data_IF_870516034607
#
_entry.id   IF_870516034607
#
_cell.length_a   1.000
_cell.length_b   1.000
_cell.length_c   1.000
_cell.angle_alpha   90.00
_cell.angle_beta   90.00
_cell.angle_gamma   90.00
#
_symmetry.space_group_name_H-M   'P 1'
#
loop_
_entity.id
_entity.type
_entity.pdbx_description
1 polymer ?
#
# COMPACT_ATOMS: atom_id res chain seq x y z
N UNK A 1 2.90 15.21 32.53
CA UNK A 1 1.89 15.22 31.76
C UNK A 1 1.28 16.86 31.67
N UNK A 2 2.47 17.81 31.80
CA UNK A 2 1.72 19.19 31.71
C UNK A 2 2.61 20.16 31.50
N UNK A 3 3.39 19.71 30.75
CA UNK A 3 4.51 20.70 29.84
C UNK A 3 4.09 21.14 28.09
N UNK A 4 3.05 20.63 27.57
CA UNK A 4 2.73 20.29 26.31
C UNK A 4 1.35 21.38 26.23
N UNK A 5 1.15 22.35 26.47
CA UNK A 5 0.26 23.06 26.34
C UNK A 5 0.26 24.31 26.49
N UNK A 6 1.52 25.08 26.69
CA UNK A 6 1.97 26.03 26.60
C UNK A 6 2.38 26.67 25.63
N UNK A 7 2.90 25.81 24.60
CA UNK A 7 3.69 26.34 23.41
C UNK A 7 2.73 26.41 21.78
N UNK A 8 1.12 26.11 22.24
CA UNK A 8 0.25 25.70 20.79
C UNK A 8 -0.18 27.08 20.91
N UNK A 9 -0.02 28.17 21.54
CA UNK A 9 -1.04 29.50 21.76
C UNK A 9 -0.18 30.38 20.94
N UNK A 10 1.22 30.50 20.71
CA UNK A 10 2.06 31.24 20.16
C UNK A 10 2.01 31.35 18.82
N UNK A 11 1.90 30.09 17.52
CA UNK A 11 1.97 30.08 16.46
C UNK A 11 0.72 30.85 15.65
N UNK A 12 -0.38 31.18 16.65
CA UNK A 12 -1.48 31.89 15.43
C UNK A 12 -1.12 33.94 15.41
N UNK A 13 -0.30 33.91 14.34
CA UNK A 13 -0.81 35.39 13.19
C UNK A 13 1.09 35.53 12.67
N UNK A 14 0.74 34.37 11.27
CA UNK A 14 1.30 35.45 10.16
C UNK A 14 0.52 34.77 9.10
N UNK A 15 -0.30 36.03 8.20
CA UNK A 15 -1.29 35.69 7.22
C UNK A 15 -0.42 35.81 6.09
N UNK A 16 -0.54 34.56 5.00
CA UNK A 16 0.01 34.47 3.30
C UNK A 16 -0.51 35.13 2.92
N UNK A 17 -0.23 35.87 1.98
CA UNK A 17 -0.11 37.39 0.70
C UNK A 17 -1.25 36.30 -0.10
N UNK A 18 -2.03 37.29 -0.90
CA UNK A 18 -2.79 36.41 -1.63
C UNK A 18 -1.67 35.92 -3.43
N UNK A 19 -2.95 34.68 -3.58
CA UNK A 19 -2.15 34.73 -5.07
C UNK A 19 -2.70 35.31 -6.27
N UNK A 20 -1.51 35.76 -7.12
CA UNK A 20 -1.73 36.68 -8.53
C UNK A 20 -2.26 35.76 -9.42
N UNK A 21 -3.38 36.56 -10.15
CA UNK A 21 -3.88 35.95 -11.13
C UNK A 21 -3.25 35.31 -12.56
N UNK A 22 -3.62 34.12 -13.39
CA UNK A 22 -3.16 33.57 -14.31
C UNK A 22 -4.19 33.59 -15.69
N UNK A 23 -4.50 33.67 -16.80
CA UNK A 23 -4.98 33.71 -17.46
C UNK A 23 -5.46 32.41 -18.13
N UNK A 24 -6.86 32.76 -18.09
CA UNK A 24 -8.13 31.61 -18.57
C UNK A 24 -8.16 31.09 -19.86
N UNK A 25 -8.00 30.17 -20.98
CA UNK A 25 -8.37 30.11 -21.60
C UNK A 25 -9.10 29.05 -22.33
N UNK A 26 -10.13 29.08 -23.07
CA UNK A 26 -11.25 28.70 -23.29
C UNK A 26 -11.54 27.23 -23.62
N UNK A 27 -12.83 26.35 -23.41
CA UNK A 27 -13.23 25.34 -23.36
C UNK A 27 -14.25 25.50 -24.71
N UNK A 28 -13.71 23.80 -25.31
CA UNK A 28 -14.15 23.45 -26.45
C UNK A 28 -14.71 22.35 -26.29
N UNK A 29 -16.04 22.41 -26.47
CA UNK A 29 -17.14 21.18 -27.17
C UNK A 29 -16.50 20.86 -28.23
N UNK A 30 -17.02 19.35 -27.96
CA UNK A 30 -16.77 18.33 -29.31
C UNK A 30 -18.08 17.53 -29.48
N UNK A 31 -19.18 17.28 -30.03
CA UNK A 31 -20.22 16.66 -30.22
C UNK A 31 -19.47 15.30 -30.61
N UNK A 32 -21.21 14.59 -29.92
CA UNK A 32 -21.30 13.52 -30.20
C UNK A 32 -21.91 13.33 -32.02
N UNK A 33 -21.08 12.67 -33.09
CA UNK A 33 -21.90 12.21 -34.27
C UNK A 33 -22.21 10.58 -34.61
N UNK A 34 -23.89 10.52 -34.65
CA UNK A 34 -24.14 9.12 -34.66
C UNK A 34 -24.58 9.08 -35.97
N UNK A 35 -23.60 7.44 -36.76
CA UNK A 35 -23.97 7.39 -38.42
C UNK A 35 -24.03 5.55 -37.82
N UNK A 36 -25.09 5.06 -38.42
CA UNK A 36 -25.72 3.87 -38.23
C UNK A 36 -25.79 3.10 -40.22
N UNK A 37 -25.27 1.89 -40.47
CA UNK A 37 -25.68 1.66 -40.93
C UNK A 37 -25.14 1.58 -42.39
N UNK A 38 -25.73 -0.02 -43.50
CA UNK A 38 -26.44 -1.05 -43.22
C UNK A 38 -25.28 -2.57 -43.60
N UNK A 39 -25.64 -3.88 -42.75
CA UNK A 39 -25.65 -5.40 -43.48
C UNK A 39 -25.00 -5.89 -44.32
N UNK A 40 -23.87 -7.12 -44.44
CA UNK A 40 -23.90 -8.16 -45.40
C UNK A 40 -23.80 -9.56 -44.59
N UNK A 41 -23.97 -10.41 -45.06
CA UNK A 41 -24.65 -11.44 -45.41
C UNK A 41 -23.56 -12.67 -44.01
N UNK A 42 -24.17 -13.98 -43.38
CA UNK A 42 -23.96 -14.94 -43.14
C UNK A 42 -23.13 -15.89 -43.73
N UNK A 43 -22.03 -16.46 -43.81
CA UNK A 43 -22.22 -18.21 -43.50
C UNK A 43 -21.97 -18.78 -42.16
N UNK A 44 -22.27 -19.75 -41.83
CA UNK A 44 -21.60 -20.85 -40.52
C UNK A 44 -21.09 -22.37 -41.67
N UNK A 45 -20.50 -22.82 -40.94
CA UNK A 45 -21.05 -24.22 -40.49
C UNK A 45 -20.54 -25.01 -38.87
N UNK A 46 -21.57 -25.62 -38.52
CA UNK A 46 -21.34 -26.79 -38.00
C UNK A 46 -20.94 -27.29 -36.82
N UNK A 47 -21.60 -27.68 -35.83
CA UNK A 47 -21.73 -28.55 -34.67
C UNK A 47 -20.66 -29.73 -34.80
N UNK A 48 -20.31 -30.40 -33.63
CA UNK A 48 -19.77 -31.75 -33.88
C UNK A 48 -20.23 -31.99 -32.23
N UNK A 49 -20.52 -33.71 -31.97
CA UNK A 49 -21.41 -34.24 -31.22
C UNK A 49 -20.31 -34.71 -30.21
N UNK A 50 -21.33 -34.52 -28.76
CA UNK A 50 -21.12 -35.47 -27.55
C UNK A 50 -20.05 -36.85 -27.99
N UNK A 51 -19.48 -37.13 -26.89
CA UNK A 51 -19.09 -38.87 -26.53
C UNK A 51 -18.88 -38.84 -25.03
N UNK A 52 -19.97 -39.31 -24.19
CA UNK A 52 -19.73 -39.70 -23.02
C UNK A 52 -18.55 -40.90 -22.96
N UNK A 53 -18.23 -40.66 -21.94
CA UNK A 53 -17.97 -42.48 -21.11
C UNK A 53 -16.85 -42.26 -19.68
N UNK A 54 -18.10 -42.46 -18.43
CA UNK A 54 -17.74 -43.56 -17.97
C UNK A 54 -16.66 -43.51 -16.73
N UNK A 55 -16.84 -42.84 -15.29
CA UNK A 55 -16.39 -43.37 -14.39
C UNK A 55 -15.65 -44.20 -13.77
N UNK A 56 -13.89 -44.02 -13.13
CA UNK A 56 -14.28 -45.33 -12.22
C UNK A 56 -13.46 -44.68 -11.13
N UNK A 57 -13.76 -45.00 -9.62
CA UNK A 57 -13.92 -44.65 -8.30
C UNK A 57 -12.37 -45.66 -7.79
N UNK A 58 -11.55 -45.03 -7.37
CA UNK A 58 -10.96 -45.72 -6.32
C UNK A 58 -9.92 -45.22 -4.74
N UNK A 59 -10.30 -44.47 -3.48
CA UNK A 59 -10.00 -45.68 -2.44
C UNK A 59 -8.88 -46.62 -2.55
N UNK A 60 -8.44 -46.36 -1.48
CA UNK A 60 -6.97 -47.05 -1.59
C UNK A 60 -6.37 -46.51 -0.35
N UNK A 61 -6.65 -46.47 0.95
CA UNK A 61 -5.80 -46.48 2.35
C UNK A 61 -5.06 -47.64 2.30
N UNK A 62 -3.51 -47.49 2.97
CA UNK A 62 -3.18 -48.59 3.62
C UNK A 62 -2.28 -47.95 4.32
N UNK A 63 -2.06 -47.93 5.53
CA UNK A 63 -1.04 -48.08 6.72
C UNK A 63 0.21 -47.59 6.69
N UNK A 64 1.11 -47.20 7.55
CA UNK A 64 2.05 -47.62 8.84
C UNK A 64 3.03 -48.44 8.21
N UNK A 65 4.36 -47.87 8.07
CA UNK A 65 5.39 -48.43 8.58
C UNK A 65 6.19 -47.52 9.36
N UNK A 66 6.94 -48.04 10.83
CA UNK A 66 7.27 -47.62 11.67
C UNK A 66 8.85 -48.40 11.52
N UNK A 67 9.95 -47.49 11.60
CA UNK A 67 11.25 -48.15 11.64
C UNK A 67 12.08 -46.73 12.37
N UNK A 68 13.15 -47.46 13.45
CA UNK A 68 13.39 -46.46 14.09
C UNK A 68 15.02 -46.46 13.40
N UNK A 69 15.44 -45.06 14.49
CA UNK A 69 17.67 -44.49 14.22
C UNK A 69 17.72 -43.68 13.35
N UNK A 70 18.58 -43.03 13.31
CA UNK A 70 19.33 -42.70 14.26
C UNK A 70 19.55 -41.33 14.33
N UNK A 71 20.43 -40.82 15.25
CA UNK A 71 20.99 -38.99 15.71
C UNK A 71 21.84 -39.01 14.85
N UNK A 72 22.17 -37.93 14.18
CA UNK A 72 23.01 -37.58 13.17
C UNK A 72 22.84 -35.65 13.46
N UNK A 73 24.24 -35.37 13.87
CA UNK A 73 24.86 -33.90 14.25
C UNK A 73 25.06 -33.35 13.25
N UNK A 74 24.30 -32.31 12.66
CA UNK A 74 25.02 -31.27 12.15
C UNK A 74 25.93 -30.53 12.83
N UNK A 75 26.76 -30.28 12.69
CA UNK A 75 27.55 -29.54 12.70
C UNK A 75 27.82 -28.39 11.82
N UNK A 76 26.81 -27.31 12.28
CA UNK A 76 26.86 -26.21 11.66
C UNK A 76 28.09 -25.27 11.49
N UNK A 77 29.15 -25.28 10.76
CA UNK A 77 30.37 -24.63 10.94
C UNK A 77 29.92 -22.75 11.00
N UNK A 78 29.96 -21.94 12.01
CA UNK A 78 30.55 -20.60 11.90
C UNK A 78 31.60 -19.75 10.54
N UNK A 79 31.03 -19.42 9.64
CA UNK A 79 32.26 -18.84 8.97
C UNK A 79 31.78 -17.22 9.24
N UNK A 80 32.55 -16.55 9.49
CA UNK A 80 32.37 -14.96 10.24
C UNK A 80 33.00 -14.61 9.00
N UNK A 81 31.81 -13.90 8.72
CA UNK A 81 31.81 -12.95 7.81
C UNK A 81 32.62 -11.35 7.73
N UNK A 82 33.55 -10.82 7.48
CA UNK A 82 34.21 -9.78 7.75
C UNK A 82 32.84 -8.83 7.89
N UNK A 83 33.38 -8.05 8.86
CA UNK A 83 32.64 -6.61 9.18
C UNK A 83 33.11 -5.73 8.28
N UNK A 84 31.90 -5.59 7.47
CA UNK A 84 32.42 -4.37 6.81
C UNK A 84 31.84 -3.20 7.10
N UNK A 85 32.81 -2.44 7.30
CA UNK A 85 32.34 -1.01 8.24
C UNK A 85 31.32 -0.14 7.19
N UNK A 86 30.14 0.04 8.26
CA UNK A 86 29.26 1.13 7.42
C UNK A 86 29.76 2.81 7.85
N UNK A 87 30.41 3.37 6.55
CA UNK A 87 30.99 4.68 6.41
C UNK A 87 29.47 5.53 5.90
N UNK A 88 28.76 5.97 7.04
CA UNK A 88 27.95 6.87 6.86
C UNK A 88 28.28 8.04 6.89
N UNK A 89 28.94 8.35 5.19
CA UNK A 89 29.59 10.14 4.81
C UNK A 89 28.45 10.67 4.88
N UNK A 90 28.49 11.40 5.77
CA UNK A 90 27.82 12.84 6.09
C UNK A 90 28.77 13.83 6.14
N UNK A 91 28.67 14.73 4.84
CA UNK A 91 29.43 15.44 4.14
C UNK A 91 29.71 16.59 5.16
N UNK A 92 30.90 16.37 5.72
CA UNK A 92 31.37 16.90 7.20
C UNK A 92 32.60 16.47 7.95
N UNK A 93 34.09 16.32 7.64
CA UNK A 93 35.09 16.38 8.57
C UNK A 93 34.54 15.16 9.93
N UNK A 94 35.14 13.92 10.07
CA UNK A 94 36.14 13.98 10.60
C UNK A 94 36.87 12.06 10.76
N UNK A 95 37.78 12.24 10.90
CA UNK A 95 39.01 10.74 11.09
C UNK A 95 38.44 9.75 12.11
N UNK A 96 38.43 8.80 11.89
CA UNK A 96 38.30 7.48 12.96
C UNK A 96 39.53 6.98 13.32
N UNK A 97 39.87 7.58 14.72
CA UNK A 97 41.05 7.27 15.29
C UNK A 97 40.16 5.92 16.42
N UNK A 98 40.94 4.75 16.45
CA UNK A 98 40.42 3.35 17.15
C UNK A 98 41.19 3.57 18.47
N UNK A 99 40.23 4.45 19.65
CA UNK A 99 40.35 4.74 20.97
C UNK A 99 39.41 5.25 21.50
N UNK A 100 38.74 4.96 22.16
CA UNK A 100 37.57 4.52 23.20
C UNK A 100 36.97 5.87 23.57
N UNK A 101 36.41 6.11 22.41
CA UNK A 101 36.46 8.07 22.74
C UNK A 101 34.97 8.20 23.57
N UNK A 102 35.82 8.62 24.77
CA UNK A 102 34.68 10.14 25.91
C UNK A 102 34.18 10.80 24.70
N UNK A 103 33.26 11.01 24.43
CA UNK A 103 32.46 11.91 24.02
C UNK A 103 32.11 13.09 24.72
N UNK A 104 32.87 14.43 25.07
CA UNK A 104 32.24 15.40 25.60
C UNK A 104 30.74 16.15 25.03
N UNK A 105 29.77 16.25 26.35
CA UNK A 105 28.84 17.01 26.08
C UNK A 105 28.99 18.31 26.32
N UNK A 106 28.93 19.21 25.08
CA UNK A 106 28.78 20.70 24.76
C UNK A 106 27.89 21.32 23.79
N UNK A 107 26.73 21.90 24.10
CA UNK A 107 26.60 22.87 23.39
C UNK A 107 25.03 23.15 22.58
N UNK A 108 24.34 23.40 23.31
CA UNK A 108 22.85 24.71 22.49
C UNK A 108 22.38 24.49 21.99
N UNK A 109 22.63 24.05 20.72
CA UNK A 109 21.76 23.07 19.41
C UNK A 109 21.12 21.62 19.82
N UNK A 110 20.08 21.42 20.86
CA UNK A 110 19.90 20.33 21.07
C UNK A 110 20.44 19.30 20.47
N UNK A 111 21.95 18.63 19.92
CA UNK A 111 21.85 17.28 19.61
C UNK A 111 21.57 16.51 20.74
N UNK A 112 20.94 15.70 20.56
CA UNK A 112 20.93 14.26 21.78
C UNK A 112 21.55 13.18 21.33
N UNK A 113 23.17 12.96 22.20
CA UNK A 113 23.68 12.33 21.80
C UNK A 113 24.01 11.10 22.60
N UNK A 114 23.45 9.45 22.23
CA UNK A 114 23.59 8.65 23.46
C UNK A 114 24.21 7.83 22.58
N UNK A 115 25.16 6.66 23.90
CA UNK A 115 25.89 5.40 22.99
C UNK A 115 25.00 4.20 22.98
N UNK A 116 25.06 3.67 21.86
CA UNK A 116 24.34 2.91 21.28
C UNK A 116 25.68 1.33 20.73
N UNK A 117 24.78 -0.09 20.97
CA UNK A 117 25.93 -0.93 20.78
C UNK A 117 25.50 -0.90 19.15
N UNK A 118 24.34 -1.09 18.39
CA UNK A 118 23.83 -1.08 16.95
C UNK A 118 22.92 -0.06 16.60
N UNK A 119 23.45 0.56 15.75
CA UNK A 119 22.88 1.82 14.58
C UNK A 119 21.77 1.21 13.32
N UNK A 120 20.59 1.79 13.36
CA UNK A 120 20.18 0.96 12.16
C UNK A 120 19.71 1.85 11.90
N UNK A 121 19.61 2.03 10.17
CA UNK A 121 19.14 3.47 9.02
C UNK A 121 18.40 2.69 8.05
N UNK A 122 17.64 3.54 8.44
CA UNK A 122 16.11 3.13 8.04
C UNK A 122 15.59 4.37 7.09
N UNK A 123 16.50 5.13 6.96
CA UNK A 123 16.36 6.27 5.62
C UNK A 123 15.67 6.22 4.42
N UNK A 124 15.32 5.07 4.02
CA UNK A 124 14.75 4.79 2.97
C UNK A 124 15.67 4.51 1.68
N UNK A 125 15.33 4.16 0.63
CA UNK A 125 16.11 3.61 -0.42
C UNK A 125 16.63 4.74 -1.64
N UNK A 126 17.39 4.08 -2.33
CA UNK A 126 18.07 4.33 -3.68
C UNK A 126 17.51 3.85 -4.99
N UNK A 127 17.18 3.54 -6.29
CA UNK A 127 17.21 2.92 -7.17
C UNK A 127 18.75 2.50 -7.87
N UNK A 128 18.87 1.28 -7.79
CA UNK A 128 19.98 0.82 -8.30
C UNK A 128 19.52 1.13 -10.30
N UNK A 129 20.49 2.52 -10.33
CA UNK A 129 20.56 2.31 -11.63
C UNK A 129 21.62 3.05 -12.64
N UNK A 130 22.72 3.40 -11.64
CA UNK A 130 23.68 3.66 -11.85
C UNK A 130 24.62 3.43 -12.64
N UNK A 131 24.59 2.11 -12.50
CA UNK A 131 25.64 1.15 -13.44
C UNK A 131 25.07 0.46 -14.73
N UNK A 132 24.02 0.79 -14.89
CA UNK A 132 23.03 0.02 -16.16
C UNK A 132 23.61 1.07 -17.60
N UNK A 133 24.28 1.99 -17.50
CA UNK A 133 24.74 2.62 -18.93
C UNK A 133 24.09 3.45 -19.46
N UNK A 134 22.81 4.02 -18.42
CA UNK A 134 21.28 4.50 -19.21
C UNK A 134 22.20 6.10 -19.88
N UNK A 135 23.24 6.42 -19.33
CA UNK A 135 24.12 7.28 -20.16
C UNK A 135 23.83 7.38 -21.17
N UNK A 136 24.36 6.24 -21.80
CA UNK A 136 24.18 6.57 -23.16
C UNK A 136 23.17 6.29 -24.07
N UNK A 137 21.85 6.24 -23.56
CA UNK A 137 20.38 5.95 -23.99
C UNK A 137 19.63 7.32 -23.94
N UNK A 138 19.08 7.97 -24.58
CA UNK A 138 17.85 9.00 -24.28
C UNK A 138 16.47 8.45 -23.16
N UNK A 139 17.23 7.81 -21.86
CA UNK A 139 16.15 7.81 -20.86
C UNK A 139 15.91 8.58 -19.82
N UNK A 140 14.90 9.25 -19.68
CA UNK A 140 14.94 10.35 -18.59
C UNK A 140 14.67 9.51 -17.47
N UNK A 141 15.70 10.17 -16.52
CA UNK A 141 15.71 10.08 -14.51
C UNK A 141 14.48 11.00 -14.37
N UNK A 142 13.71 10.85 -12.85
CA UNK A 142 13.35 11.71 -12.24
C UNK A 142 14.48 12.36 -11.25
N UNK A 143 14.63 14.08 -11.54
CA UNK A 143 15.37 14.43 -10.77
C UNK A 143 15.48 14.33 -9.14
N UNK A 144 14.33 14.12 -8.53
CA UNK A 144 14.53 13.97 -6.66
C UNK A 144 14.49 12.49 -7.10
N UNK A 145 14.05 11.44 -7.43
CA UNK A 145 14.01 10.02 -6.89
C UNK A 145 15.26 9.40 -7.67
N UNK A 146 15.60 10.01 -8.73
CA UNK A 146 16.69 9.28 -9.83
C UNK A 146 16.38 7.81 -10.02
N UNK A 147 14.40 7.57 -10.07
CA UNK A 147 13.85 6.27 -10.56
C UNK A 147 13.91 7.31 -12.30
N UNK A 148 13.83 5.26 -13.05
CA UNK A 148 13.28 5.69 -14.51
C UNK A 148 11.77 6.41 -14.65
N UNK A 149 11.92 7.42 -15.27
CA UNK A 149 10.35 7.64 -15.52
C UNK A 149 9.42 6.91 -16.91
N UNK A 150 8.62 6.24 -16.34
CA UNK A 150 7.67 5.92 -17.27
C UNK A 150 6.56 6.36 -17.33
N UNK A 151 5.88 5.91 -18.41
CA UNK A 151 4.17 6.40 -18.73
C UNK A 151 2.87 5.25 -18.26
N UNK A 152 2.07 4.94 -18.79
CA UNK A 152 0.87 4.54 -17.90
C UNK A 152 1.05 2.93 -18.60
N UNK A 153 2.10 2.96 -19.21
CA UNK A 153 2.50 1.27 -20.09
C UNK A 153 3.80 0.47 -19.70
N UNK A 154 4.29 1.65 -18.61
CA UNK A 154 6.11 0.81 -17.66
C UNK A 154 7.06 1.27 -19.17
N UNK A 155 6.73 2.26 -20.41
CA UNK A 155 7.57 2.15 -21.13
C UNK A 155 8.52 3.56 -20.65
N UNK A 156 9.66 3.73 -20.61
CA UNK A 156 10.69 4.60 -20.74
C UNK A 156 10.07 6.15 -22.25
N UNK A 157 11.25 6.68 -22.15
CA UNK A 157 11.40 7.46 -23.10
C UNK A 157 12.08 7.18 -24.26
N UNK A 158 12.14 5.36 -24.28
CA UNK A 158 12.97 5.19 -25.40
C UNK A 158 11.64 3.70 -25.63
N UNK A 159 11.20 3.76 -26.86
CA UNK A 159 10.15 3.00 -27.25
C UNK A 159 9.94 1.49 -26.76
N UNK A 160 10.97 1.29 -27.09
CA UNK A 160 11.47 -0.37 -26.84
C UNK A 160 12.30 -0.65 -25.80
N UNK A 161 12.28 0.17 -24.59
CA UNK A 161 12.49 -0.12 -22.96
C UNK A 161 11.99 0.42 -22.15
N UNK A 162 11.49 -0.32 -21.63
CA UNK A 162 10.67 -0.29 -20.35
C UNK A 162 11.27 -0.64 -18.72
N UNK A 163 10.36 -0.03 -18.09
CA UNK A 163 10.93 -0.30 -16.90
C UNK A 163 9.69 -0.24 -15.36
N UNK A 164 9.90 -1.43 -14.83
CA UNK A 164 9.08 -2.10 -13.29
C UNK A 164 9.83 -2.42 -12.31
N UNK A 165 9.04 -2.21 -11.33
CA UNK A 165 9.10 -2.39 -10.02
C UNK A 165 10.00 -1.29 -9.42
N UNK A 166 10.86 -1.64 -8.17
CA UNK A 166 11.58 -0.21 -7.80
C UNK A 166 12.32 0.76 -8.18
N UNK A 167 12.66 0.98 -9.11
CA UNK A 167 13.34 1.61 -10.45
C UNK A 167 12.63 2.40 -11.07
N UNK A 168 11.29 2.10 -11.29
CA UNK A 168 10.70 3.10 -12.14
C UNK A 168 10.31 4.04 -10.76
N UNK A 169 9.51 4.67 -11.51
CA UNK A 169 8.78 6.16 -11.02
C UNK A 169 7.59 6.08 -10.94
N UNK A 170 6.76 4.40 -11.51
CA UNK A 170 5.25 4.34 -11.02
C UNK A 170 5.19 4.41 -9.70
N UNK A 171 3.94 4.65 -9.56
CA UNK A 171 3.64 4.93 -7.59
C UNK A 171 2.95 3.61 -7.24
N UNK A 172 3.81 3.28 -6.05
CA UNK A 172 3.65 1.85 -5.33
C UNK A 172 4.51 0.95 -6.04
N UNK A 173 5.51 1.81 -6.63
CA UNK A 173 6.30 0.31 -7.42
C UNK A 173 7.50 -0.28 -6.39
N UNK A 174 7.34 0.44 -5.54
CA UNK A 174 8.73 -0.21 -4.70
C UNK A 174 7.88 -1.34 -3.61
N UNK A 175 6.68 -1.65 -4.02
CA UNK A 175 6.18 -3.03 -3.53
C UNK A 175 6.56 -4.01 -3.70
N UNK A 176 6.42 -5.18 -3.73
CA UNK A 176 7.27 -6.37 -4.61
C UNK A 176 5.52 -7.16 -5.61
N UNK A 177 4.90 -6.91 -4.23
CA UNK A 177 3.05 -7.83 -5.37
C UNK A 177 3.15 -6.95 -6.29
N UNK A 178 3.58 -5.18 -6.49
CA UNK A 178 2.85 -4.09 -7.72
C UNK A 178 3.88 -4.99 -8.65
N UNK A 179 5.38 -4.85 -8.14
CA UNK A 179 6.28 -5.04 -9.58
C UNK A 179 6.06 -6.24 -10.11
N UNK A 180 6.13 -7.92 -9.33
CA UNK A 180 5.11 -8.41 -10.03
C UNK A 180 4.06 -8.62 -10.94
N UNK A 181 3.20 -8.06 -10.49
CA UNK A 181 1.80 -7.78 -11.33
C UNK A 181 1.63 -6.90 -12.63
N UNK A 182 2.91 -5.91 -12.22
CA UNK A 182 3.45 -4.94 -13.62
C UNK A 182 4.04 -5.23 -14.66
N UNK A 183 5.13 -6.54 -14.20
CA UNK A 183 5.80 -7.05 -14.41
C UNK A 183 5.57 -8.30 -15.64
N UNK A 184 4.31 -9.01 -14.94
CA UNK A 184 3.16 -9.92 -15.96
C UNK A 184 2.53 -9.44 -16.55
N UNK A 185 1.66 -8.10 -16.72
CA UNK A 185 0.64 -7.19 -17.41
C UNK A 185 1.70 -6.82 -18.74
N UNK A 186 2.97 -6.59 -18.57
CA UNK A 186 3.98 -5.72 -19.28
C UNK A 186 4.09 -6.99 -20.32
N UNK A 187 4.11 -8.21 -19.73
CA UNK A 187 4.87 -9.46 -20.75
C UNK A 187 3.74 -9.66 -21.56
N UNK A 188 2.31 -9.56 -20.63
CA UNK A 188 1.42 -10.15 -22.12
C UNK A 188 0.91 -9.30 -22.93
N UNK A 189 1.01 -7.53 -22.60
CA UNK A 189 1.09 -6.51 -23.94
C UNK A 189 1.73 -6.75 -24.48
N UNK A 190 3.89 -7.27 -24.37
CA UNK A 190 4.64 -7.44 -24.92
C UNK A 190 4.11 -8.09 -25.63
N UNK A 191 3.60 -9.14 -25.82
CA UNK A 191 3.54 -10.34 -26.47
C UNK A 191 2.06 -10.87 -27.12
N UNK A 192 1.40 -9.57 -27.02
CA UNK A 192 0.25 -8.95 -27.72
C UNK A 192 -1.24 -10.17 -27.14
N UNK A 193 -1.07 -10.62 -26.02
CA UNK A 193 -1.98 -11.43 -25.10
C UNK A 193 -2.85 -10.45 -24.02
N UNK A 194 -2.59 -9.07 -24.40
CA UNK A 194 -3.45 -8.16 -24.16
C UNK A 194 -3.26 -6.62 -23.74
N UNK A 195 -4.34 -5.67 -23.73
CA UNK A 195 -3.52 -4.53 -23.72
C UNK A 195 -3.98 -3.95 -22.47
N UNK A 196 -4.34 -4.91 -21.03
CA UNK A 196 -4.32 -4.20 -19.64
C UNK A 196 -2.91 -3.85 -19.20
N UNK A 197 -2.91 -2.55 -18.56
CA UNK A 197 -2.20 -1.98 -17.61
C UNK A 197 -2.57 -2.32 -15.95
N UNK A 198 -1.26 -2.22 -15.59
CA UNK A 198 -1.36 -2.09 -13.84
C UNK A 198 -2.20 -1.05 -13.66
N UNK A 199 -2.84 -1.34 -12.57
CA UNK A 199 -3.54 0.16 -11.70
C UNK A 199 -2.74 0.24 -10.02
N UNK A 200 -2.29 1.21 -10.59
CA UNK A 200 -1.59 1.83 -9.10
C UNK A 200 -1.95 2.73 -7.85
N UNK A 201 -3.17 2.83 -8.43
CA UNK A 201 -4.05 3.76 -7.46
C UNK A 201 -4.64 3.01 -6.32
N UNK A 202 -5.05 1.54 -6.96
CA UNK A 202 -5.86 0.77 -6.13
C UNK A 202 -4.81 -0.26 -5.59
N UNK A 203 -3.90 -0.14 -5.07
CA UNK A 203 -3.03 -1.00 -4.51
C UNK A 203 -2.89 -1.14 -2.76
N UNK A 204 -3.47 -2.70 -2.31
CA UNK A 204 -3.11 -2.65 -0.75
C UNK A 204 -2.24 -2.34 -0.35
N UNK A 205 -1.48 -2.10 0.86
CA UNK A 205 -0.52 -1.63 1.84
C UNK A 205 -0.38 -2.82 3.23
N UNK A 206 0.88 -3.10 3.45
CA UNK A 206 0.36 -3.51 4.87
C UNK A 206 2.18 -3.16 5.75
N UNK A 207 1.59 -2.61 6.78
CA UNK A 207 3.32 -2.39 7.48
C UNK A 207 2.81 -3.38 9.09
N UNK A 208 3.92 -3.73 8.75
CA UNK A 208 4.18 -5.11 10.09
C UNK A 208 4.31 -4.54 11.09
N UNK A 209 3.73 -3.95 11.81
CA UNK A 209 4.25 -3.29 13.39
C UNK A 209 3.77 -4.55 14.24
N UNK A 210 4.44 -4.40 15.72
CA UNK A 210 3.68 -5.72 16.38
C UNK A 210 1.95 -5.26 16.41
N UNK A 211 1.19 -4.40 16.26
CA UNK A 211 0.13 -4.74 15.52
C UNK A 211 -0.23 -3.82 14.65
N UNK A 212 -0.29 -4.77 13.47
CA UNK A 212 -0.64 -4.64 11.68
C UNK A 212 -1.23 -3.57 11.33
N UNK A 213 -1.02 -2.66 10.32
CA UNK A 213 -1.72 -1.83 9.93
C UNK A 213 -1.61 -1.99 8.14
N UNK A 214 -2.99 -1.97 8.06
CA UNK A 214 -3.27 -2.26 6.58
C UNK A 214 -4.04 -1.18 6.03
N UNK A 215 -4.18 -0.65 4.78
CA UNK A 215 -4.92 0.12 4.03
C UNK A 215 -5.06 0.24 2.78
N UNK A 216 -6.17 0.73 1.88
CA UNK A 216 -5.96 0.93 0.42
C UNK A 216 -6.94 2.11 0.58
N UNK A 217 -6.01 2.95 -0.84
CA UNK A 217 -7.13 4.37 -1.41
C UNK A 217 -6.36 4.98 -0.69
N UNK A 218 -7.34 6.81 -0.43
CA UNK A 218 -7.01 7.56 -0.45
C UNK A 218 -6.88 8.00 1.43
N UNK A 219 -5.54 8.24 2.10
CA UNK A 219 -5.36 9.21 3.75
C UNK A 219 -6.88 10.46 3.53
N UNK A 220 -7.29 10.71 4.55
CA UNK A 220 -8.19 11.67 4.80
C UNK A 220 -7.44 13.16 4.07
N UNK A 221 -6.25 13.07 4.72
CA UNK A 221 -5.40 14.51 3.93
C UNK A 221 -5.51 14.57 2.12
N UNK A 222 -4.88 13.11 1.72
CA UNK A 222 -5.44 13.26 0.64
C UNK A 222 -6.43 13.05 -0.14
N UNK A 223 -7.52 12.49 0.31
CA UNK A 223 -8.80 12.66 -0.08
C UNK A 223 -9.69 13.74 -0.27
N UNK A 224 -9.35 14.76 1.08
CA UNK A 224 -9.46 16.20 1.39
C UNK A 224 -9.01 16.82 -0.13
N UNK A 225 -7.83 16.56 -0.40
CA UNK A 225 -7.02 17.88 -0.88
C UNK A 225 -7.50 17.52 -2.78
N UNK A 226 -8.20 15.87 -2.74
CA UNK A 226 -8.50 15.39 -4.30
C UNK A 226 -9.76 15.62 -4.07
N UNK A 227 -10.95 15.44 -2.94
CA UNK A 227 -12.40 15.16 -3.54
C UNK A 227 -12.98 16.88 -2.34
N UNK A 228 -11.87 17.06 -2.08
CA UNK A 228 -12.67 18.46 -1.05
C UNK A 228 -13.61 17.98 -0.35
N UNK A 229 -15.03 18.04 0.13
CA UNK A 229 -15.67 17.73 1.55
C UNK A 229 -15.71 16.24 1.41
N UNK A 230 -15.12 15.47 2.73
CA UNK A 230 -15.49 14.05 3.06
C UNK A 230 -15.98 13.70 3.97
N UNK A 231 -16.24 12.39 4.43
CA UNK A 231 -16.95 11.84 5.60
C UNK A 231 -16.39 10.61 6.26
N UNK A 232 -15.81 10.74 7.17
CA UNK A 232 -15.05 9.96 7.87
C UNK A 232 -15.62 9.19 9.20
N UNK A 233 -16.09 7.78 8.77
CA UNK A 233 -16.78 7.09 9.39
C UNK A 233 -15.04 6.48 10.76
N UNK A 234 -15.55 6.22 12.13
CA UNK A 234 -14.43 5.36 12.88
C UNK A 234 -14.71 4.59 13.97
N UNK A 235 -13.66 4.28 14.51
CA UNK A 235 -14.12 3.36 15.61
C UNK A 235 -12.99 2.75 16.28
N UNK A 236 -12.97 2.36 17.54
CA UNK A 236 -12.00 2.21 18.25
C UNK A 236 -12.08 0.98 19.10
N UNK A 237 -11.61 -0.16 18.69
CA UNK A 237 -12.31 -1.25 19.43
C UNK A 237 -11.11 -2.43 20.04
N UNK A 238 -11.65 -3.48 21.00
CA UNK A 238 -10.81 -4.88 21.40
C UNK A 238 -11.23 -5.83 20.58
N UNK A 239 -10.63 -6.78 20.14
CA UNK A 239 -10.24 -7.75 19.26
C UNK A 239 -11.04 -8.61 20.26
N UNK A 240 -11.65 -10.13 20.00
CA UNK A 240 -11.60 -11.01 20.88
C UNK A 240 -10.83 -11.82 21.54
N UNK A 241 -9.47 -11.89 20.82
CA UNK A 241 -8.32 -12.37 21.50
C UNK A 241 -7.64 -11.77 22.33
N UNK A 242 -7.91 -10.02 21.94
CA UNK A 242 -7.12 -9.33 23.10
C UNK A 242 -8.03 -9.02 24.42
N UNK A 243 -9.16 -9.30 24.34
CA UNK A 243 -9.94 -8.84 25.69
C UNK A 243 -9.88 -10.47 26.64
N UNK A 244 -9.44 -11.34 25.78
CA UNK A 244 -8.65 -12.63 26.78
C UNK A 244 -7.41 -12.03 27.76
N UNK A 245 -6.81 -11.54 27.00
CA UNK A 245 -5.30 -11.61 27.53
C UNK A 245 -5.13 -10.03 28.01
N UNK A 246 -4.97 -9.86 29.20
CA UNK A 246 -4.67 -8.65 30.48
C UNK A 246 -3.05 -8.05 29.57
N UNK A 247 -2.88 -8.27 28.43
CA UNK A 247 -1.76 -7.78 27.67
C UNK A 247 -1.90 -6.41 27.38
N UNK A 248 -0.89 -5.48 27.14
CA UNK A 248 -0.72 -4.22 26.65
C UNK A 248 -1.56 -3.82 25.58
N UNK A 249 -2.52 -2.53 26.45
CA UNK A 249 -3.03 -1.51 25.45
C UNK A 249 -3.26 -2.05 23.97
N UNK A 250 -4.31 -3.39 23.27
CA UNK A 250 -4.26 -3.82 21.94
C UNK A 250 -5.50 -3.07 21.62
N UNK A 251 -5.63 -1.98 21.40
CA UNK A 251 -7.03 -1.16 21.18
C UNK A 251 -6.39 -1.27 19.52
N UNK A 252 -7.19 -1.88 19.10
CA UNK A 252 -7.52 -1.97 17.08
C UNK A 252 -8.07 -0.88 16.66
N UNK A 253 -7.82 0.18 15.63
CA UNK A 253 -8.47 1.23 14.79
C UNK A 253 -8.85 0.87 13.65
N UNK A 254 -10.04 1.61 13.22
CA UNK A 254 -10.43 1.44 11.99
C UNK A 254 -11.32 2.63 11.86
N UNK A 255 -11.23 3.00 10.43
CA UNK A 255 -11.53 4.22 9.22
C UNK A 255 -11.73 3.86 8.30
N UNK A 256 -12.90 4.27 7.94
CA UNK A 256 -13.23 4.47 6.62
C UNK A 256 -13.64 6.07 5.85
N UNK A 257 -12.84 6.63 4.57
CA UNK A 257 -13.04 7.28 4.32
C UNK A 257 -13.59 7.52 3.01
N UNK A 258 -14.87 8.38 2.83
CA UNK A 258 -15.79 8.16 2.21
C UNK A 258 -15.66 9.63 1.24
N UNK A 259 -16.58 9.57 0.25
CA UNK A 259 -17.01 10.79 -0.41
C UNK A 259 -18.42 11.14 0.33
N UNK A 260 -19.28 12.54 0.27
CA UNK A 260 -20.29 12.90 0.85
C UNK A 260 -21.21 12.20 0.45
N UNK A 261 -22.05 11.63 0.95
CA UNK A 261 -23.40 11.15 0.22
C UNK A 261 -24.39 11.11 -0.61
N UNK A 262 -24.28 10.57 -1.53
CA UNK A 262 -25.29 11.16 -3.24
C UNK A 262 -26.67 10.10 -2.82
N UNK A 263 -27.63 10.90 -2.93
CA UNK A 263 -29.18 10.15 -2.97
C UNK A 263 -29.11 9.56 -3.95
N UNK A 264 -29.69 8.14 -3.62
CA UNK A 264 -29.72 7.00 -4.10
C UNK A 264 -28.47 6.33 -4.67
N UNK A 265 -27.35 6.76 -4.68
CA UNK A 265 -26.12 6.46 -4.96
C UNK A 265 -25.37 5.84 -3.47
N UNK A 266 -25.48 6.33 -2.27
CA UNK A 266 -24.65 6.66 -1.40
C UNK A 266 -23.72 7.30 -1.59
N UNK A 267 -22.46 6.58 -0.16
CA UNK A 267 -21.10 7.48 0.08
C UNK A 267 -20.54 6.43 -0.47
N UNK A 268 -19.34 7.12 -1.77
CA UNK A 268 -18.08 6.00 -2.33
C UNK A 268 -17.00 5.99 -1.21
N UNK A 269 -16.46 4.61 -0.92
CA UNK A 269 -15.42 4.69 0.08
C UNK A 269 -13.97 4.83 -1.17
N UNK A 270 -13.37 6.09 -0.73
CA UNK A 270 -12.31 6.48 -0.98
C UNK A 270 -10.53 5.70 -0.04
N UNK A 271 -11.03 5.20 0.75
CA UNK A 271 -10.27 4.66 1.37
C UNK A 271 -10.77 3.75 2.98
N UNK A 272 -9.65 2.85 3.09
CA UNK A 272 -9.80 1.85 4.33
C UNK A 272 -8.55 1.84 5.06
N UNK A 273 -8.81 1.93 6.13
CA UNK A 273 -7.45 1.88 6.80
C UNK A 273 -8.04 0.92 8.17
N UNK A 274 -7.08 0.04 8.45
CA UNK A 274 -7.44 -0.86 9.60
C UNK A 274 -5.84 -1.13 10.52
N UNK A 275 -6.04 -0.54 11.60
CA UNK A 275 -4.67 -0.92 12.78
C UNK A 275 -5.29 -1.93 13.36
N UNK A 276 -4.88 -3.65 13.34
CA UNK A 276 -5.91 -4.36 14.21
C UNK A 276 -4.42 -5.69 13.83
N UNK A 277 -4.70 -6.61 14.53
CA UNK A 277 -3.93 -8.23 14.42
C UNK A 277 -4.53 -8.98 13.00
N UNK A 278 -3.74 -9.40 12.26
CA UNK A 278 -4.36 -9.60 10.75
C UNK A 278 -4.68 -8.39 9.90
N UNK A 279 -4.58 -7.43 10.37
CA UNK A 279 -5.08 -6.72 9.15
C UNK A 279 -4.81 -6.61 8.14
N UNK A 280 -3.63 -7.18 7.81
CA UNK A 280 -3.25 -7.87 6.23
C UNK A 280 -4.25 -8.92 5.22
N UNK A 281 -5.20 -9.63 6.38
CA UNK A 281 -5.38 -10.64 5.80
C UNK A 281 -6.85 -10.29 5.68
N UNK A 282 -7.68 -9.63 6.49
CA UNK A 282 -8.91 -8.83 6.67
C UNK A 282 -8.80 -8.14 5.38
N UNK A 283 -8.03 -7.12 5.17
CA UNK A 283 -8.15 -6.07 4.13
C UNK A 283 -7.80 -6.33 2.94
N UNK A 284 -7.18 -7.61 2.09
CA UNK A 284 -7.21 -8.05 1.22
C UNK A 284 -8.80 -8.85 0.67
N UNK A 285 -9.38 -9.02 1.56
CA UNK A 285 -10.69 -9.39 1.52
C UNK A 285 -11.51 -7.81 0.68
N UNK A 286 -11.36 -6.56 1.03
CA UNK A 286 -12.27 -5.76 0.50
C UNK A 286 -11.55 -5.38 -0.74
N UNK A 287 -9.92 -6.01 -1.52
CA UNK A 287 -9.60 -4.96 -2.04
C UNK A 287 -10.06 -5.60 -3.86
N UNK A 288 -10.88 -6.64 -3.30
CA UNK A 288 -11.72 -6.62 -4.48
C UNK A 288 -12.83 -5.70 -4.96
N UNK A 289 -13.58 -5.56 -3.53
CA UNK A 289 -14.81 -4.77 -3.39
C UNK A 289 -14.25 -3.51 -3.94
N UNK A 290 -13.01 -2.91 -3.25
CA UNK A 290 -12.99 -1.64 -3.81
C UNK A 290 -12.15 -1.41 -5.26
N UNK A 291 -11.74 -2.35 -5.66
CA UNK A 291 -11.08 -2.52 -7.01
C UNK A 291 -11.91 -2.08 -8.32
N UNK A 292 -13.18 -3.26 -7.86
CA UNK A 292 -14.21 -3.09 -9.43
C UNK A 292 -15.20 -2.59 -8.90
N UNK A 293 -15.73 -2.30 -7.56
CA UNK A 293 -16.85 -1.55 -7.93
C UNK A 293 -16.80 -0.31 -7.22
N UNK A 294 -18.27 0.48 -7.19
CA UNK A 294 -18.07 1.85 -6.37
C UNK A 294 -18.28 1.38 -4.89
N UNK A 295 -17.68 0.46 -4.04
CA UNK A 295 -17.75 0.14 -3.18
C UNK A 295 -18.02 1.30 -1.79
N UNK A 296 -19.59 1.19 -1.96
CA UNK A 296 -20.26 2.37 -1.04
C UNK A 296 -19.94 2.10 0.61
N UNK A 297 -20.22 2.86 1.71
CA UNK A 297 -20.28 2.81 2.95
C UNK A 297 -21.81 2.40 3.00
N UNK A 298 -23.01 2.33 2.64
CA UNK A 298 -24.48 1.50 2.54
C UNK A 298 -24.07 0.19 2.37
N UNK A 299 -23.29 0.04 1.35
CA UNK A 299 -22.84 -1.64 0.78
C UNK A 299 -22.37 -2.65 2.40
N UNK A 300 -21.30 -1.87 3.03
CA UNK A 300 -20.50 -2.51 4.00
C UNK A 300 -21.66 -2.25 4.97
N UNK A 301 -22.97 -1.57 5.36
CA UNK A 301 -23.86 -1.57 6.72
C UNK A 301 -24.69 -2.43 6.55
N UNK A 302 -24.84 -2.84 5.16
CA UNK A 302 -25.80 -4.30 4.69
C UNK A 302 -25.06 -5.27 4.74
N UNK A 303 -23.74 -5.69 4.49
CA UNK A 303 -23.13 -6.53 5.07
C UNK A 303 -23.40 -7.39 6.45
N UNK A 304 -23.57 -8.51 6.09
CA UNK A 304 -23.85 -9.50 7.85
C UNK A 304 -22.41 -9.86 8.23
N UNK A 305 -22.10 -9.40 9.42
CA UNK A 305 -20.75 -9.51 10.25
C UNK A 305 -20.63 -11.13 10.25
N UNK A 306 -19.40 -11.66 10.19
CA UNK A 306 -18.91 -12.88 10.70
C UNK A 306 -18.08 -12.84 11.90
N UNK A 307 -19.02 -13.15 13.03
CA UNK A 307 -19.07 -13.03 14.61
C UNK A 307 -18.03 -14.36 14.91
N UNK A 308 -17.07 -14.18 16.03
CA UNK A 308 -16.45 -13.06 15.98
C UNK A 308 -15.08 -12.69 15.26
N UNK A 309 -15.09 -11.65 14.16
CA UNK A 309 -14.15 -11.56 13.70
C UNK A 309 -13.39 -10.06 13.74
N UNK A 310 -12.51 -9.75 13.62
CA UNK A 310 -11.97 -8.07 12.93
C UNK A 310 -12.51 -7.86 12.26
N UNK A 311 -13.01 -8.29 10.99
CA UNK A 311 -13.78 -7.73 9.60
C UNK A 311 -15.33 -7.51 9.81
N UNK A 312 -15.77 -7.79 11.13
CA UNK A 312 -17.01 -7.56 11.11
C UNK A 312 -17.33 -5.99 11.85
N UNK A 313 -16.26 -5.55 12.42
CA UNK A 313 -16.17 -3.74 12.79
C UNK A 313 -17.01 -3.05 11.34
N UNK A 314 -16.54 -3.27 10.36
CA UNK A 314 -17.04 -2.64 9.03
C UNK A 314 -18.18 -2.81 8.86
N UNK A 315 -19.27 -3.66 9.25
CA UNK A 315 -20.78 -3.64 9.24
C UNK A 315 -21.23 -2.69 9.75
N UNK A 316 -20.61 -2.37 10.95
CA UNK A 316 -21.08 -1.69 12.20
C UNK A 316 -20.22 0.46 12.52
N UNK A 317 -20.12 0.18 11.90
CA UNK A 317 -19.43 1.56 11.43
C UNK A 317 -20.63 3.11 11.37
N UNK A 318 -20.91 3.74 12.75
CA UNK A 318 -21.45 4.38 12.48
C UNK A 318 -21.09 5.98 12.74
N UNK A 319 -20.10 6.10 13.74
CA UNK A 319 -19.56 7.25 14.56
C UNK A 319 -18.37 8.23 12.78
N UNK A 320 -19.09 9.27 13.10
CA UNK A 320 -18.05 10.04 11.92
C UNK A 320 -17.43 11.04 12.73
N UNK A 321 -16.48 11.64 12.38
CA UNK A 321 -15.68 12.16 12.65
C UNK A 321 -16.41 13.56 12.63
N UNK A 322 -16.81 13.99 11.95
CA UNK A 322 -17.66 15.18 11.49
C UNK A 322 -18.73 15.50 12.46
N UNK A 323 -19.59 14.60 13.19
CA UNK A 323 -20.66 14.59 14.22
C UNK A 323 -19.55 15.32 15.37
N UNK A 324 -18.75 14.84 15.67
CA UNK A 324 -17.85 15.17 17.22
C UNK A 324 -18.17 14.55 18.10
N UNK A 325 -18.90 13.27 17.90
CA UNK A 325 -19.36 12.12 19.04
C UNK A 325 -18.17 11.45 19.47
N UNK A 326 -18.11 10.85 20.80
CA UNK A 326 -17.16 10.14 21.51
C UNK A 326 -16.72 8.62 20.81
N UNK A 327 -16.05 8.28 20.43
CA UNK A 327 -15.96 6.59 20.69
C UNK A 327 -15.43 6.10 21.84
N UNK A 328 -15.89 5.11 21.96
CA UNK A 328 -16.45 4.34 22.79
C UNK A 328 -15.57 3.42 22.37
N UNK A 329 -14.48 2.69 23.90
CA UNK A 329 -13.98 1.89 23.50
C UNK A 329 -14.85 0.30 23.56
N UNK A 330 -15.33 -0.23 22.32
CA UNK A 330 -16.20 -1.18 21.92
C UNK A 330 -15.59 -2.77 22.07
N UNK A 331 -15.76 -3.59 22.39
CA UNK A 331 -15.41 -4.92 22.51
C UNK A 331 -16.17 -5.77 21.40
N UNK A 332 -15.83 -6.21 20.06
CA UNK A 332 -16.09 -7.11 18.83
C UNK A 332 -16.13 -8.19 19.08
#
# INVERSE_FOLDING_TARGET
>A
MEFSQRKLSELGSRKSPPPKDLPTEPSQEATQEVAMQPSGKAESPKTLEKTDSATKTSSGDQKNDQSKKEGDKLVSGSTESPKKDIEVKSDGKERVDKEASKTQNVGDTGDYMEDFQVVVVAAGRRPNVADLGLQNLDIKLDRNTCKIMVNAFDQTSVENIFAVGQVSNAMNADVQAVAKKAAQLLARRMFSLSNTKMEYRKVPMLILTPVEYAYIGDSEETAKTIHGKIEVYHNVFTTPKSSLSNRFDNRSYVKLICSPRIPNVGSQVLGIHLLAPNAGEVLQGFVTAFGNSSLTKEQLDEMVGLHPTVAEVFSDLQITKASGAEIGLNVI
#
